data_IF_459725353398
#
_entry.id   IF_459725353398
#
_cell.length_a   1.000
_cell.length_b   1.000
_cell.length_c   1.000
_cell.angle_alpha   90.00
_cell.angle_beta   90.00
_cell.angle_gamma   90.00
#
_symmetry.space_group_name_H-M   'P 1'
#
loop_
_entity.id
_entity.type
_entity.pdbx_description
1 polymer ?
#
# COMPACT_ATOMS: atom_id res chain seq x y z
N UNK A 1 -18.90 -13.36 -29.50
CA UNK A 1 -18.45 -12.31 -29.84
C UNK A 1 -18.80 -11.67 -28.01
N UNK A 2 -18.39 -12.37 -27.43
CA UNK A 2 -19.35 -12.18 -25.89
C UNK A 2 -17.90 -12.40 -24.65
N UNK A 3 -17.01 -11.38 -24.79
CA UNK A 3 -16.30 -11.11 -23.22
C UNK A 3 -15.46 -10.34 -23.35
N UNK A 4 -15.13 -9.18 -24.40
CA UNK A 4 -14.60 -8.06 -24.05
C UNK A 4 -15.60 -6.97 -22.86
N UNK A 5 -16.87 -7.23 -23.27
CA UNK A 5 -17.80 -6.41 -21.86
C UNK A 5 -17.52 -6.64 -21.04
N UNK A 6 -17.54 -7.78 -20.53
CA UNK A 6 -16.93 -8.58 -19.04
C UNK A 6 -15.96 -8.07 -18.65
N UNK A 7 -14.93 -8.00 -19.65
CA UNK A 7 -13.73 -8.03 -19.05
C UNK A 7 -13.73 -6.06 -18.59
N UNK A 8 -14.13 -5.68 -19.49
CA UNK A 8 -14.04 -3.80 -19.50
C UNK A 8 -15.37 -3.35 -18.34
N UNK A 9 -16.27 -3.96 -17.63
CA UNK A 9 -16.88 -3.80 -16.65
C UNK A 9 -16.02 -4.24 -15.10
N UNK A 10 -15.50 -5.54 -15.47
CA UNK A 10 -14.58 -5.97 -14.24
C UNK A 10 -13.46 -4.79 -13.87
N UNK A 11 -13.15 -4.25 -14.94
CA UNK A 11 -11.60 -3.33 -14.77
C UNK A 11 -11.96 -2.22 -14.10
N UNK A 12 -13.48 -1.45 -15.01
CA UNK A 12 -13.84 -0.45 -14.24
C UNK A 12 -14.28 -0.44 -12.63
N UNK A 13 -14.88 -1.79 -12.78
CA UNK A 13 -15.55 -1.65 -10.82
C UNK A 13 -13.91 -1.99 -10.15
N UNK A 14 -12.70 -2.40 -10.81
CA UNK A 14 -11.61 -2.30 -9.73
C UNK A 14 -11.22 -1.23 -9.51
N UNK A 15 -11.40 -0.49 -10.78
CA UNK A 15 -10.61 0.92 -11.29
C UNK A 15 -11.40 1.47 -9.90
N UNK A 16 -13.23 1.69 -9.45
CA UNK A 16 -13.63 2.25 -9.27
C UNK A 16 -13.36 1.89 -7.55
N UNK A 17 -13.19 0.18 -7.15
CA UNK A 17 -12.79 0.05 -5.74
C UNK A 17 -11.40 0.99 -5.40
N UNK A 18 -10.38 1.20 -6.05
CA UNK A 18 -9.32 1.66 -5.89
C UNK A 18 -9.44 3.09 -5.86
N UNK A 19 -10.36 3.76 -6.86
CA UNK A 19 -10.94 5.30 -6.08
C UNK A 19 -11.42 5.03 -5.06
N UNK A 20 -12.06 4.29 -4.48
CA UNK A 20 -12.65 4.65 -3.22
C UNK A 20 -12.18 4.68 -2.21
N UNK A 21 -10.47 3.45 -2.58
CA UNK A 21 -9.68 3.39 -1.60
C UNK A 21 -8.74 4.84 -0.95
N UNK A 22 -8.32 5.50 -1.88
CA UNK A 22 -7.39 6.59 -1.82
C UNK A 22 -8.56 7.66 -1.21
N UNK A 23 -9.72 7.66 -1.37
CA UNK A 23 -10.62 8.76 -0.47
C UNK A 23 -10.31 8.17 0.55
N UNK A 24 -10.27 7.25 1.20
CA UNK A 24 -10.36 6.62 2.45
C UNK A 24 -8.57 6.64 3.39
N UNK A 25 -7.84 7.18 2.28
CA UNK A 25 -6.58 7.38 2.76
C UNK A 25 -6.46 9.10 3.30
N UNK A 26 -7.25 9.86 2.54
CA UNK A 26 -7.17 11.37 3.15
C UNK A 26 -8.29 11.41 4.28
N UNK A 27 -9.70 10.81 4.34
CA UNK A 27 -10.51 10.79 5.54
C UNK A 27 -9.47 9.72 6.70
N UNK A 28 -9.11 8.90 6.97
CA UNK A 28 -7.70 8.23 7.71
C UNK A 28 -7.07 9.25 8.17
N UNK A 29 -6.41 10.08 7.16
CA UNK A 29 -5.14 10.90 7.67
C UNK A 29 -5.71 12.38 8.14
N UNK A 30 -7.22 12.58 8.11
CA UNK A 30 -8.01 13.86 9.00
C UNK A 30 -8.58 13.36 10.39
N UNK A 31 -8.57 12.23 10.27
CA UNK A 31 -8.93 11.18 11.50
C UNK A 31 -7.60 11.21 12.74
N UNK A 32 -6.77 10.85 12.20
CA UNK A 32 -5.51 10.57 12.91
C UNK A 32 -4.87 11.90 13.77
N UNK A 33 -5.57 12.79 14.04
CA UNK A 33 -4.51 14.40 14.40
C UNK A 33 -4.85 14.39 15.90
N UNK A 34 -5.40 13.00 16.50
CA UNK A 34 -5.07 13.02 17.86
C UNK A 34 -4.85 11.93 18.81
N UNK A 35 -4.50 10.75 18.14
CA UNK A 35 -3.80 9.47 18.56
C UNK A 35 -2.47 9.76 19.60
N UNK A 36 -2.27 10.00 20.35
CA UNK A 36 -1.93 10.02 21.50
C UNK A 36 -1.41 8.80 22.42
N UNK A 37 -0.81 8.04 21.70
CA UNK A 37 -0.36 7.04 22.58
C UNK A 37 0.69 7.05 23.46
N UNK A 38 1.34 6.44 24.38
CA UNK A 38 1.55 6.54 25.91
C UNK A 38 2.78 6.15 25.19
N UNK A 39 4.05 6.56 25.64
CA UNK A 39 5.41 6.17 25.22
C UNK A 39 6.01 4.82 24.73
N UNK A 40 5.26 3.60 26.11
CA UNK A 40 5.47 2.39 26.09
C UNK A 40 4.70 1.92 24.37
N UNK A 41 3.40 2.63 24.36
CA UNK A 41 2.81 1.99 23.03
C UNK A 41 3.48 2.27 21.76
N UNK A 42 3.69 3.63 21.42
CA UNK A 42 4.99 3.89 20.27
C UNK A 42 6.21 3.47 20.30
N UNK A 43 7.03 2.72 21.16
CA UNK A 43 7.97 1.97 21.75
C UNK A 43 7.92 0.54 21.02
N UNK A 44 6.45 -0.29 21.80
CA UNK A 44 6.68 -1.45 20.68
C UNK A 44 5.71 -1.51 19.62
N UNK A 45 4.85 -0.31 19.20
CA UNK A 45 4.76 -0.36 17.91
C UNK A 45 5.85 -0.13 16.66
N UNK A 46 7.06 0.97 17.06
CA UNK A 46 8.45 0.70 16.53
C UNK A 46 8.87 -0.42 16.30
N UNK A 47 9.10 -0.84 17.49
CA UNK A 47 9.93 -2.60 17.83
C UNK A 47 9.23 -3.23 16.31
N UNK A 48 8.13 -3.67 16.71
CA UNK A 48 6.69 -4.23 15.50
C UNK A 48 7.40 -4.33 14.29
N UNK A 49 7.21 -3.12 14.11
CA UNK A 49 7.27 -2.32 12.48
C UNK A 49 9.28 -2.40 12.05
N UNK A 50 9.96 -2.60 13.13
CA UNK A 50 11.43 -2.86 12.97
C UNK A 50 11.22 -3.90 12.51
N UNK A 51 10.96 -5.45 13.43
CA UNK A 51 10.90 -6.47 13.27
C UNK A 51 10.00 -6.91 11.41
N UNK A 52 9.36 -6.10 11.32
CA UNK A 52 8.35 -6.09 10.30
C UNK A 52 9.17 -6.10 9.31
N UNK A 53 9.98 -5.03 9.09
CA UNK A 53 10.95 -4.56 7.92
C UNK A 53 12.10 -5.21 7.91
N UNK A 54 12.62 -5.94 8.92
CA UNK A 54 13.43 -6.64 8.66
C UNK A 54 13.23 -8.50 7.96
N UNK A 55 11.93 -8.76 7.93
CA UNK A 55 11.18 -9.74 7.41
C UNK A 55 10.61 -9.37 5.76
N UNK A 56 11.15 -8.16 5.36
CA UNK A 56 10.55 -7.78 4.03
C UNK A 56 11.61 -8.39 3.04
N UNK A 57 11.05 -8.67 1.69
CA UNK A 57 11.79 -9.12 0.96
C UNK A 57 12.65 -7.98 0.45
N UNK A 58 13.44 -7.76 -0.54
CA UNK A 58 14.39 -7.10 -1.83
C UNK A 58 13.13 -6.01 -2.21
N UNK A 59 11.80 -6.74 -2.70
CA UNK A 59 11.11 -6.03 -3.46
C UNK A 59 10.09 -5.18 -2.86
N UNK A 60 9.72 -5.77 -1.97
CA UNK A 60 8.91 -5.30 -0.89
C UNK A 60 9.90 -3.82 -0.38
N UNK A 61 10.81 -4.18 0.34
CA UNK A 61 10.99 -2.73 0.53
C UNK A 61 11.55 -1.71 -0.33
N UNK A 62 12.04 -1.87 -1.57
CA UNK A 62 12.14 -1.68 -2.84
C UNK A 62 10.95 -0.71 -2.83
N UNK A 63 9.60 -1.17 -2.95
CA UNK A 63 8.24 -0.83 -3.16
C UNK A 63 7.94 0.35 -2.02
N UNK A 64 8.58 0.22 -1.22
CA UNK A 64 8.09 0.92 -0.30
C UNK A 64 9.32 2.08 -0.01
N UNK A 65 10.44 1.91 -0.52
CA UNK A 65 11.20 3.16 -0.41
C UNK A 65 10.50 4.18 -1.57
N UNK A 66 10.60 3.22 -2.73
CA UNK A 66 9.85 3.87 -3.88
C UNK A 66 9.05 5.20 -3.65
N UNK A 67 7.99 4.23 -3.08
CA UNK A 67 6.97 5.14 -2.73
C UNK A 67 6.79 6.13 -1.69
N UNK A 68 7.25 5.58 -0.47
CA UNK A 68 7.21 6.59 1.03
C UNK A 68 8.56 7.73 0.83
N UNK A 69 9.71 7.47 0.18
CA UNK A 69 10.87 7.99 0.24
C UNK A 69 11.20 8.50 -1.43
N UNK A 70 10.90 8.59 -2.42
CA UNK A 70 11.10 8.86 -3.36
C UNK A 70 9.51 9.73 -4.03
N UNK A 71 8.27 9.65 -3.16
CA UNK A 71 7.06 10.03 -3.32
C UNK A 71 6.52 9.39 -4.78
N UNK A 72 7.03 8.50 -5.49
CA UNK A 72 6.77 8.14 -6.93
C UNK A 72 4.90 7.19 -6.45
N UNK A 73 4.63 6.99 -8.00
CA UNK A 73 3.03 6.54 -7.80
C UNK A 73 3.37 5.39 -7.97
N UNK A 74 2.07 4.02 -8.03
CA UNK A 74 2.14 2.80 -8.15
C UNK A 74 2.57 2.73 -9.82
N UNK A 75 2.04 3.39 -10.50
CA UNK A 75 2.44 3.67 -12.00
C UNK A 75 3.67 3.64 -12.45
N UNK A 76 4.39 4.74 -11.60
CA UNK A 76 6.16 4.83 -11.80
C UNK A 76 6.55 3.71 -10.83
N UNK A 77 6.42 3.50 -10.54
CA UNK A 77 7.16 1.83 -9.91
C UNK A 77 6.83 1.01 -10.58
N UNK A 78 5.63 0.55 -11.01
CA UNK A 78 5.71 -0.71 -11.87
C UNK A 78 6.24 -0.37 -13.21
N UNK A 79 7.04 0.72 -13.59
CA UNK A 79 7.75 1.43 -14.78
C UNK A 79 8.93 1.35 -14.50
N UNK A 80 9.50 1.46 -13.36
CA UNK A 80 11.02 1.33 -12.34
C UNK A 80 11.21 -0.03 -12.03
N UNK A 81 10.61 -0.84 -11.75
CA UNK A 81 10.43 -2.27 -11.29
C UNK A 81 10.58 -3.44 -12.83
N UNK A 82 10.08 -2.92 -14.12
CA UNK A 82 9.29 -3.74 -14.80
C UNK A 82 8.10 -4.78 -14.92
N UNK A 83 7.53 -4.29 -13.75
CA UNK A 83 5.66 -5.52 -13.33
C UNK A 83 4.97 -4.63 -13.88
N UNK A 84 3.70 -5.35 -13.66
CA UNK A 84 2.73 -4.89 -13.74
C UNK A 84 2.24 -3.78 -12.49
N UNK A 85 1.27 -2.44 -12.69
CA UNK A 85 0.89 -2.05 -11.43
C UNK A 85 -0.12 -2.83 -10.66
N UNK A 86 -0.74 -3.48 -11.03
CA UNK A 86 -1.71 -4.44 -10.19
C UNK A 86 -0.77 -4.83 -8.80
N UNK A 87 0.89 -5.40 -9.74
CA UNK A 87 1.63 -5.63 -8.96
C UNK A 87 2.30 -4.89 -7.78
N UNK A 88 2.65 -3.89 -8.29
CA UNK A 88 3.15 -3.16 -7.32
C UNK A 88 2.19 -2.82 -6.35
N UNK A 89 0.73 -2.76 -6.68
CA UNK A 89 -0.05 -1.86 -5.56
C UNK A 89 -0.15 -3.69 -4.63
N UNK A 90 -0.37 -4.85 -5.27
CA UNK A 90 -0.43 -6.09 -4.43
C UNK A 90 0.43 -5.94 -3.58
N UNK A 91 1.62 -6.07 -4.03
CA UNK A 91 2.79 -5.21 -2.75
C UNK A 91 3.02 -4.87 -2.14
N UNK A 92 2.57 -3.53 -2.35
CA UNK A 92 2.55 -2.68 -1.65
C UNK A 92 1.12 -2.87 -0.30
N UNK A 93 0.04 -3.66 -0.62
CA UNK A 93 -0.81 -3.96 0.62
C UNK A 93 -0.35 -4.60 1.32
N UNK A 94 0.11 -6.00 0.59
CA UNK A 94 0.90 -7.04 1.03
C UNK A 94 1.68 -6.71 2.32
N UNK A 95 2.57 -5.98 1.97
CA UNK A 95 4.02 -5.65 2.85
C UNK A 95 3.28 -4.60 3.99
N UNK A 96 2.37 -3.67 3.76
CA UNK A 96 1.46 -2.94 5.27
C UNK A 96 0.95 -3.71 5.67
N UNK A 97 0.23 -5.19 5.03
CA UNK A 97 -0.48 -5.88 6.16
C UNK A 97 0.61 -6.85 7.14
N UNK A 98 1.32 -6.95 6.17
CA UNK A 98 2.68 -7.51 7.32
C UNK A 98 3.14 -6.48 8.52
N UNK A 99 3.32 -4.92 7.96
CA UNK A 99 3.99 -4.27 8.95
C UNK A 99 3.09 -4.07 10.28
N UNK A 100 1.33 -4.11 10.33
CA UNK A 100 0.45 -3.51 10.63
C UNK A 100 0.04 -4.72 11.61
N UNK A 101 0.07 -5.97 11.32
CA UNK A 101 -0.97 -6.55 11.75
C UNK A 101 0.27 -7.17 12.82
N UNK A 102 -0.48 -6.88 14.52
CA UNK A 102 0.29 -7.21 16.03
C UNK A 102 0.05 -8.77 16.38
#
# INVERSE_FOLDING_TARGET
>A
KQDKTKEFQKIEINAQKWRRMDMNQAAILTQVEDVHLSQEKQAHLKENIAEGIDLLSDQERLVMSLHYYEELTMAEIAQVLDIKEDKAEEIRVTTLEKLLKP
#
